data_IF_338135723244
#
_entry.id   IF_338135723244
#
_cell.length_a   1.000
_cell.length_b   1.000
_cell.length_c   1.000
_cell.angle_alpha   90.00
_cell.angle_beta   90.00
_cell.angle_gamma   90.00
#
_symmetry.space_group_name_H-M   'P 1'
#
loop_
_entity.id
_entity.type
_entity.pdbx_description
1 polymer ?
#
# COMPACT_ATOMS: atom_id res chain seq x y z
N UNK A 1 27.62 36.81 -7.30
CA UNK A 1 27.28 35.53 -6.88
C UNK A 1 26.58 35.03 -7.63
N UNK A 2 25.35 35.61 -8.65
CA UNK A 2 24.17 35.21 -9.48
C UNK A 2 24.57 34.03 -10.35
N UNK A 3 26.33 33.87 -10.91
CA UNK A 3 26.27 33.25 -12.22
C UNK A 3 27.01 31.71 -11.08
N UNK A 4 27.53 31.59 -10.17
CA UNK A 4 27.88 30.16 -9.57
C UNK A 4 26.52 29.60 -9.47
N UNK A 5 25.37 30.00 -8.68
CA UNK A 5 24.35 29.45 -7.87
C UNK A 5 23.33 28.90 -9.55
N UNK A 6 23.50 29.32 -10.54
CA UNK A 6 22.89 29.18 -11.62
C UNK A 6 23.37 27.97 -12.46
N UNK A 7 24.84 27.61 -12.18
CA UNK A 7 25.21 26.66 -12.41
C UNK A 7 25.20 25.51 -11.38
N UNK A 8 25.40 25.61 -10.23
CA UNK A 8 24.94 24.59 -9.47
C UNK A 8 23.56 23.67 -9.35
N UNK A 9 22.50 24.70 -9.65
CA UNK A 9 21.39 24.52 -9.78
C UNK A 9 20.94 23.38 -10.94
N UNK A 10 21.25 23.85 -11.84
CA UNK A 10 21.36 22.76 -12.93
C UNK A 10 21.65 22.01 -13.32
N UNK A 11 22.93 21.82 -12.65
CA UNK A 11 23.71 20.11 -12.38
C UNK A 11 22.71 19.46 -11.71
N UNK A 12 22.22 19.81 -10.19
CA UNK A 12 21.43 19.39 -9.54
C UNK A 12 19.98 18.54 -10.00
N UNK A 13 20.02 19.26 -10.74
CA UNK A 13 18.52 19.11 -11.64
C UNK A 13 18.38 18.26 -12.75
N UNK A 14 19.79 18.01 -13.24
CA UNK A 14 20.07 17.24 -14.56
C UNK A 14 20.12 16.00 -13.93
N UNK A 15 21.48 15.87 -12.48
CA UNK A 15 21.11 14.58 -11.69
C UNK A 15 19.92 13.97 -11.13
N UNK A 16 19.05 14.79 -10.60
CA UNK A 16 17.82 14.45 -10.32
C UNK A 16 16.93 13.96 -11.71
N UNK A 17 16.81 14.90 -12.88
CA UNK A 17 16.11 13.90 -14.06
C UNK A 17 16.84 12.82 -14.48
N UNK A 18 18.21 12.64 -14.49
CA UNK A 18 19.07 11.07 -14.85
C UNK A 18 18.44 9.96 -13.57
N UNK A 19 18.05 10.30 -12.33
CA UNK A 19 18.15 9.47 -11.75
C UNK A 19 16.83 8.88 -11.76
N UNK A 20 15.61 10.03 -11.83
CA UNK A 20 14.25 9.41 -12.38
C UNK A 20 14.01 9.18 -13.54
N UNK A 21 14.75 9.31 -14.53
CA UNK A 21 14.83 8.62 -16.29
C UNK A 21 15.61 7.17 -15.81
N UNK A 22 16.61 6.58 -14.84
CA UNK A 22 16.89 5.31 -14.51
C UNK A 22 15.64 4.74 -14.02
N UNK A 23 14.72 5.21 -12.57
CA UNK A 23 14.28 4.38 -11.74
C UNK A 23 12.96 4.25 -12.25
N UNK A 24 12.55 5.20 -13.69
CA UNK A 24 11.35 5.18 -14.52
C UNK A 24 11.68 3.68 -15.58
N UNK A 25 12.87 3.73 -16.15
CA UNK A 25 13.31 2.29 -16.60
C UNK A 25 13.37 1.43 -16.39
N UNK A 26 14.12 1.37 -15.01
CA UNK A 26 13.70 0.30 -13.71
C UNK A 26 12.64 -0.39 -14.06
N UNK A 27 11.47 0.43 -13.38
CA UNK A 27 10.07 0.25 -13.54
C UNK A 27 9.55 -0.68 -14.64
N UNK A 28 9.78 -0.11 -15.82
CA UNK A 28 9.35 -0.90 -16.78
C UNK A 28 9.92 -1.88 -17.09
N UNK A 29 11.43 -2.14 -17.55
CA UNK A 29 11.89 -2.97 -17.80
C UNK A 29 12.27 -3.86 -17.64
N UNK A 30 12.22 -3.79 -15.77
CA UNK A 30 12.52 -5.28 -15.27
C UNK A 30 11.39 -5.88 -14.81
N UNK A 31 10.97 -6.92 -15.38
CA UNK A 31 10.01 -8.09 -14.87
C UNK A 31 9.21 -8.04 -13.50
N UNK A 32 10.44 -7.83 -12.49
CA UNK A 32 9.81 -8.50 -11.17
C UNK A 32 9.44 -6.82 -10.11
N UNK A 33 10.03 -5.71 -10.48
CA UNK A 33 9.07 -5.18 -10.07
C UNK A 33 7.91 -4.49 -10.70
N UNK A 34 7.05 -5.07 -12.16
CA UNK A 34 5.89 -4.90 -12.50
C UNK A 34 5.33 -6.11 -11.58
N UNK A 35 6.02 -6.96 -11.52
CA UNK A 35 4.99 -8.46 -10.96
C UNK A 35 4.55 -7.89 -9.15
N UNK A 36 5.63 -7.63 -8.65
CA UNK A 36 5.28 -7.20 -7.03
C UNK A 36 4.54 -5.87 -7.06
N UNK A 37 4.32 -4.98 -7.90
CA UNK A 37 3.72 -3.79 -7.89
C UNK A 37 2.19 -4.56 -8.57
N UNK A 38 1.69 -5.12 -9.33
CA UNK A 38 0.37 -6.27 -9.59
C UNK A 38 0.12 -7.26 -8.62
N UNK A 39 1.06 -7.42 -7.71
CA UNK A 39 0.78 -8.75 -6.46
C UNK A 39 0.21 -7.93 -5.56
N UNK A 40 0.55 -6.61 -5.42
CA UNK A 40 0.40 -5.42 -4.24
C UNK A 40 -1.10 -4.97 -4.92
N UNK A 41 -1.31 -5.01 -5.76
CA UNK A 41 -2.50 -4.35 -5.91
C UNK A 41 -3.52 -5.73 -6.36
N UNK A 42 -3.57 -6.86 -6.82
CA UNK A 42 -4.48 -7.74 -6.72
C UNK A 42 -4.83 -8.29 -4.80
N UNK A 43 -3.52 -8.36 -4.31
CA UNK A 43 -3.74 -8.71 -2.70
C UNK A 43 -4.59 -7.69 -1.74
N UNK A 44 -4.19 -6.55 -1.82
CA UNK A 44 -5.32 -5.33 -1.69
C UNK A 44 -6.04 -5.46 -2.17
N UNK A 45 -6.94 -5.32 -3.63
CA UNK A 45 -8.44 -5.94 -3.85
C UNK A 45 -8.81 -7.11 -3.25
N UNK A 46 -8.09 -8.42 -3.36
CA UNK A 46 -8.88 -9.23 -2.35
C UNK A 46 -9.05 -8.97 -0.98
N UNK A 47 -8.30 -8.84 -0.75
CA UNK A 47 -8.68 -7.95 0.97
C UNK A 47 -9.82 -7.64 0.77
N UNK A 48 -10.07 -6.29 0.11
CA UNK A 48 -11.59 -5.37 0.20
C UNK A 48 -12.37 -6.54 -0.49
N UNK A 49 -12.28 -7.19 -1.53
CA UNK A 49 -13.42 -7.74 -1.96
C UNK A 49 -14.01 -9.36 -0.66
N UNK A 50 -13.40 -9.61 0.07
CA UNK A 50 -13.37 -10.76 1.08
C UNK A 50 -14.26 -9.99 2.14
N UNK A 51 -13.78 -8.69 2.49
CA UNK A 51 -14.70 -7.62 3.62
C UNK A 51 -16.03 -7.36 2.80
N UNK A 52 -15.47 -7.32 1.75
CA UNK A 52 -17.29 -6.33 1.12
C UNK A 52 -18.12 -7.94 1.23
N UNK A 53 -17.79 -9.21 0.40
CA UNK A 53 -18.50 -10.27 0.30
C UNK A 53 -18.57 -11.03 2.16
N UNK A 54 -17.92 -10.68 2.97
CA UNK A 54 -18.47 -10.92 4.71
C UNK A 54 -19.63 -9.77 4.55
N UNK A 55 -19.54 -9.00 4.52
CA UNK A 55 -20.22 -7.61 5.20
C UNK A 55 -21.91 -8.32 4.31
N UNK A 56 -22.15 -8.85 3.38
CA UNK A 56 -22.83 -9.07 2.62
C UNK A 56 -23.55 -9.77 2.61
N UNK A 57 -23.12 -11.13 3.48
CA UNK A 57 -23.78 -12.37 3.67
C UNK A 57 -25.43 -12.38 4.31
N UNK A 58 -25.62 -11.67 4.78
CA UNK A 58 -26.88 -11.83 4.95
C UNK A 58 -28.38 -11.54 4.70
N UNK A 59 -28.24 -11.61 2.93
CA UNK A 59 -28.99 -11.83 1.96
C UNK A 59 -29.22 -11.05 0.87
N UNK A 60 -29.19 -11.15 -0.33
CA UNK A 60 -29.68 -10.89 -1.77
C UNK A 60 -28.41 -11.00 -2.51
N UNK A 61 -27.49 -11.30 -3.34
CA UNK A 61 -26.44 -11.24 -4.44
C UNK A 61 -27.01 -10.93 -5.15
N UNK A 62 -28.07 -10.97 -5.85
CA UNK A 62 -28.52 -10.00 -7.09
C UNK A 62 -28.59 -8.47 -7.67
N UNK A 63 -28.77 -7.64 -6.66
CA UNK A 63 -28.44 -6.44 -6.34
C UNK A 63 -27.09 -5.30 -6.63
N UNK A 64 -26.24 -5.98 -7.41
CA UNK A 64 -24.93 -5.70 -6.83
C UNK A 64 -24.32 -4.19 -6.86
N UNK A 65 -24.78 -3.71 -8.55
CA UNK A 65 -24.23 -2.21 -8.83
C UNK A 65 -24.61 -1.36 -8.40
N UNK A 66 -26.05 -1.51 -7.57
CA UNK A 66 -26.31 -0.17 -6.80
C UNK A 66 -26.20 -0.19 -5.17
N UNK A 67 -25.91 -1.25 -4.83
CA UNK A 67 -25.81 -1.64 -3.34
C UNK A 67 -24.43 -1.32 -2.93
N UNK A 68 -23.43 -1.09 -3.84
CA UNK A 68 -21.44 -0.67 -3.35
C UNK A 68 -21.82 0.28 -2.77
N UNK A 69 -22.70 1.67 -3.37
CA UNK A 69 -22.15 2.72 -2.48
C UNK A 69 -23.06 2.62 -0.93
N UNK A 70 -23.99 1.80 -0.90
CA UNK A 70 -24.08 1.98 0.55
C UNK A 70 -23.17 0.73 1.08
N UNK A 71 -22.59 0.03 0.37
CA UNK A 71 -21.69 -1.07 1.52
C UNK A 71 -20.65 -0.11 1.61
N UNK A 72 -20.08 0.96 0.59
CA UNK A 72 -18.53 0.99 0.81
C UNK A 72 -18.73 2.01 1.80
N UNK A 73 -20.41 2.82 2.15
CA UNK A 73 -20.46 4.34 3.62
C UNK A 73 -20.77 2.51 4.54
N UNK A 74 -21.38 2.06 4.59
CA UNK A 74 -21.41 1.12 5.48
C UNK A 74 -20.25 0.27 6.21
N UNK A 75 -18.80 0.03 5.03
CA UNK A 75 -17.96 -0.49 5.54
C UNK A 75 -16.91 0.59 6.18
N UNK A 76 -17.22 1.72 5.99
CA UNK A 76 -16.93 3.41 6.86
C UNK A 76 -17.35 3.69 8.20
N UNK A 77 -18.82 2.91 8.28
CA UNK A 77 -19.51 2.90 9.31
C UNK A 77 -19.81 2.25 10.34
N UNK A 78 -19.63 0.87 9.95
CA UNK A 78 -19.53 -0.33 10.57
C UNK A 78 -19.75 -0.31 12.14
N UNK A 79 -20.53 -0.73 12.92
CA UNK A 79 -20.56 -0.60 14.21
C UNK A 79 -19.51 -2.23 14.76
N UNK A 80 -18.92 -2.88 13.93
CA UNK A 80 -18.16 -3.76 14.19
C UNK A 80 -16.00 -3.36 13.98
N UNK A 81 -15.93 -2.45 15.22
CA UNK A 81 -14.92 -1.76 16.02
C UNK A 81 -13.71 -2.92 15.33
N UNK A 82 -14.15 -4.42 15.89
CA UNK A 82 -12.80 -5.75 15.24
C UNK A 82 -13.09 -5.86 13.72
N UNK A 83 -14.05 -6.07 13.20
CA UNK A 83 -13.79 -6.03 11.56
C UNK A 83 -13.12 -4.93 10.96
N UNK A 84 -13.30 -3.51 11.45
CA UNK A 84 -12.73 -2.48 11.21
C UNK A 84 -11.34 -2.90 11.20
N UNK A 85 -10.95 -3.03 12.39
CA UNK A 85 -9.23 -3.26 12.93
C UNK A 85 -8.68 -3.71 12.24
N UNK A 86 -9.43 -5.14 12.32
CA UNK A 86 -8.39 -6.47 11.32
C UNK A 86 -8.38 -6.24 9.75
N UNK A 87 -9.31 -5.12 9.13
CA UNK A 87 -9.42 -4.92 8.10
C UNK A 87 -8.20 -3.44 8.05
N UNK A 88 -8.21 -2.69 8.69
CA UNK A 88 -6.97 -1.69 8.36
C UNK A 88 -5.51 -2.45 8.91
N UNK A 89 -5.34 -3.35 9.84
CA UNK A 89 -4.43 -4.27 10.45
C UNK A 89 -3.86 -5.39 8.37
N UNK A 90 -4.79 -5.60 8.16
CA UNK A 90 -4.47 -6.72 7.07
C UNK A 90 -3.54 -5.61 5.65
N UNK A 91 -4.49 -4.24 5.69
CA UNK A 91 -4.34 -3.28 4.65
C UNK A 91 -3.01 -2.89 4.81
N UNK A 92 -2.22 -2.33 5.71
CA UNK A 92 -1.30 -1.71 6.45
C UNK A 92 0.05 -3.06 6.85
N UNK A 93 -0.49 -4.55 6.68
CA UNK A 93 0.36 -5.11 6.91
C UNK A 93 0.96 -5.53 5.05
N UNK A 94 -0.07 -5.50 4.45
CA UNK A 94 0.35 -6.08 3.12
C UNK A 94 0.76 -4.64 2.20
N UNK A 95 0.20 -3.78 2.23
CA UNK A 95 1.44 -2.41 1.92
C UNK A 95 2.83 -2.65 2.55
N UNK A 96 3.12 -2.30 4.03
CA UNK A 96 4.35 -2.31 3.72
C UNK A 96 5.01 -3.67 4.05
N UNK A 97 4.47 -4.96 3.80
CA UNK A 97 5.23 -5.83 3.14
C UNK A 97 5.67 -6.36 2.10
N UNK A 98 4.95 -5.73 1.09
CA UNK A 98 5.07 -5.42 -0.65
C UNK A 98 6.16 -4.11 -0.86
N UNK A 99 5.42 -3.02 -0.15
CA UNK A 99 6.82 -1.97 0.26
C UNK A 99 8.24 -2.94 0.28
N UNK A 100 8.10 -3.24 1.36
CA UNK A 100 9.80 -3.84 1.68
C UNK A 100 10.35 -4.98 0.43
N UNK A 101 9.31 -5.47 0.07
CA UNK A 101 10.26 -6.43 -1.18
C UNK A 101 10.46 -5.69 -2.40
N UNK A 102 9.43 -4.25 -2.99
CA UNK A 102 9.78 -3.42 -3.38
C UNK A 102 11.05 -3.02 -3.29
N UNK A 103 11.44 -2.48 -2.06
CA UNK A 103 12.47 -1.57 -1.84
C UNK A 103 13.66 -2.50 -1.97
N UNK A 104 13.46 -4.15 -1.53
CA UNK A 104 14.69 -5.13 -1.47
C UNK A 104 14.98 -5.64 -3.40
N UNK A 105 13.91 -5.82 -4.02
CA UNK A 105 14.74 -5.77 -5.27
C UNK A 105 14.99 -4.75 -5.70
N UNK A 106 14.69 -3.64 -5.63
CA UNK A 106 15.55 -2.05 -6.14
C UNK A 106 16.91 -2.16 -5.94
N UNK A 107 17.11 -2.69 -4.48
CA UNK A 107 18.39 -2.82 -3.79
C UNK A 107 19.35 -3.70 -4.62
N UNK A 108 18.37 -4.67 -4.81
CA UNK A 108 19.22 -6.08 -5.51
C UNK A 108 19.54 -5.18 -7.26
N UNK A 109 18.71 -4.59 -7.79
CA UNK A 109 19.05 -3.98 -8.96
C UNK A 109 20.00 -3.22 -9.31
N UNK A 110 20.36 -2.27 -8.06
CA UNK A 110 21.33 -0.84 -8.01
C UNK A 110 22.51 -1.80 -7.52
N UNK A 111 22.95 -2.79 -7.05
CA UNK A 111 23.91 -4.21 -6.74
C UNK A 111 24.46 -4.59 -7.70
N UNK A 112 23.64 -4.85 -9.25
CA UNK A 112 23.58 -5.69 -10.24
C UNK A 112 23.68 -7.05 -9.97
N UNK A 113 22.41 -7.66 -9.21
CA UNK A 113 21.98 -8.55 -8.59
C UNK A 113 21.13 -9.21 -9.15
N UNK A 114 20.94 -10.10 -9.95
CA UNK A 114 19.68 -10.72 -10.57
C UNK A 114 18.02 -10.77 -10.00
N UNK A 115 17.60 -9.85 -10.05
CA UNK A 115 16.44 -9.28 -8.99
C UNK A 115 15.54 -10.54 -9.14
N UNK A 116 14.79 -11.07 -8.33
CA UNK A 116 13.77 -11.94 -8.13
C UNK A 116 13.02 -12.03 -6.88
N UNK A 117 11.63 -12.33 -7.91
CA UNK A 117 10.21 -11.99 -6.84
C UNK A 117 10.39 -13.05 -5.57
N UNK A 118 10.76 -14.09 -5.53
CA UNK A 118 11.20 -15.21 -4.45
C UNK A 118 12.07 -14.67 -3.31
N UNK A 119 13.51 -13.86 -4.11
CA UNK A 119 14.39 -13.46 -2.70
C UNK A 119 13.89 -12.05 -1.95
N UNK A 120 12.60 -11.75 -2.72
CA UNK A 120 12.44 -10.53 -2.06
C UNK A 120 11.56 -11.11 -1.41
N UNK A 121 10.95 -11.84 -1.39
CA UNK A 121 9.20 -12.19 -0.52
C UNK A 121 9.89 -13.25 0.62
N UNK A 122 11.03 -14.09 0.18
CA UNK A 122 12.08 -14.58 1.52
C UNK A 122 12.62 -13.77 2.21
N UNK A 123 12.94 -12.08 2.24
CA UNK A 123 13.75 -11.07 2.79
C UNK A 123 12.39 -10.83 3.71
N UNK A 124 11.26 -10.87 3.11
CA UNK A 124 9.96 -9.89 3.49
C UNK A 124 9.73 -11.01 4.68
N UNK A 125 9.93 -12.25 4.78
CA UNK A 125 9.36 -13.14 5.66
C UNK A 125 10.31 -13.32 7.08
N UNK A 126 11.69 -12.60 6.53
CA UNK A 126 12.64 -13.02 7.60
C UNK A 126 12.23 -11.58 8.29
N UNK A 127 11.87 -10.62 8.28
CA UNK A 127 11.11 -9.46 8.71
C UNK A 127 9.44 -9.52 8.82
N UNK A 128 9.35 -10.43 9.06
CA UNK A 128 7.45 -10.67 9.27
C UNK A 128 7.22 -9.91 10.83
N UNK A 129 8.16 -10.18 11.42
CA UNK A 129 8.01 -10.04 13.34
C UNK A 129 7.85 -8.16 13.09
N UNK A 130 8.82 -7.71 12.52
CA UNK A 130 9.41 -6.02 12.35
C UNK A 130 8.05 -5.74 11.29
N UNK A 131 7.17 -5.75 10.29
CA UNK A 131 6.34 -5.75 9.57
C UNK A 131 5.10 -6.13 10.41
N UNK A 132 4.84 -6.87 10.88
CA UNK A 132 3.74 -7.35 11.88
C UNK A 132 3.68 -6.40 12.78
N UNK A 133 4.60 -5.69 13.65
CA UNK A 133 4.64 -4.62 14.18
C UNK A 133 4.10 -3.07 14.36
N UNK A 134 4.58 -3.21 12.73
CA UNK A 134 4.57 -1.49 12.45
C UNK A 134 3.12 -1.61 11.72
N UNK A 135 3.02 -2.69 10.80
CA UNK A 135 0.81 -2.36 10.77
C UNK A 135 -0.02 -2.35 12.14
N UNK A 136 0.31 -3.26 13.01
CA UNK A 136 -0.24 -2.85 14.38
C UNK A 136 -0.56 -1.89 14.70
N UNK A 137 0.51 -0.69 15.20
CA UNK A 137 0.87 0.12 15.16
C UNK A 137 0.00 1.97 14.33
N UNK A 138 0.07 1.44 12.58
CA UNK A 138 -0.40 1.85 11.92
C UNK A 138 -1.87 1.80 11.72
N UNK A 139 -2.27 0.16 11.90
CA UNK A 139 -3.87 0.04 12.20
C UNK A 139 -4.59 0.79 13.71
N UNK A 140 -4.22 0.63 14.57
CA UNK A 140 -3.96 1.53 15.44
C UNK A 140 -4.67 3.06 15.53
N UNK A 141 -3.67 3.41 14.74
CA UNK A 141 -3.46 5.15 14.15
C UNK A 141 -4.89 5.61 13.06
N UNK A 142 -5.00 4.57 12.34
CA UNK A 142 -6.03 4.56 11.54
C UNK A 142 -7.43 4.14 11.95
N UNK A 143 -7.53 3.58 13.00
CA UNK A 143 -8.67 3.41 13.92
C UNK A 143 -8.70 4.20 14.71
N UNK A 144 -7.73 4.92 15.61
CA UNK A 144 -7.94 6.18 16.45
C UNK A 144 -8.71 7.32 15.79
N UNK A 145 -7.77 7.46 14.67
CA UNK A 145 -8.57 8.64 13.71
C UNK A 145 -10.11 8.24 13.06
N UNK A 146 -10.55 6.76 12.84
CA UNK A 146 -12.08 6.22 12.35
C UNK A 146 -12.88 7.38 13.67
N UNK A 147 -12.66 6.15 15.06
CA UNK A 147 -13.01 6.97 16.44
C UNK A 147 -13.71 8.44 16.26
N UNK A 148 -12.52 9.26 16.07
CA UNK A 148 -12.68 10.52 15.95
C UNK A 148 -13.33 11.27 14.90
N UNK A 149 -13.26 10.97 13.87
CA UNK A 149 -14.41 11.28 12.79
C UNK A 149 -16.35 10.81 13.06
N UNK A 150 -16.43 9.64 13.75
CA UNK A 150 -17.46 9.21 14.00
C UNK A 150 -17.95 10.23 15.13
N UNK A 151 -17.49 10.26 15.85
CA UNK A 151 -17.61 12.13 16.68
C UNK A 151 -18.07 13.38 16.57
N UNK A 152 -17.23 13.54 14.86
CA UNK A 152 -18.20 14.88 13.83
C UNK A 152 -19.11 14.38 13.57
N UNK A 153 -19.69 13.65 13.16
CA UNK A 153 -21.05 13.24 12.58
C UNK A 153 -22.49 13.31 13.38
N UNK A 154 -22.34 13.24 14.60
CA UNK A 154 -23.15 13.01 15.60
C UNK A 154 -22.97 14.67 16.41
N UNK A 155 -22.18 15.32 15.42
CA UNK A 155 -22.19 17.00 15.98
C UNK A 155 -23.21 17.83 15.23
N UNK A 156 -23.45 17.22 14.15
CA UNK A 156 -24.66 17.78 12.98
C UNK A 156 -25.99 17.23 12.89
#
# INVERSE_FOLDING_TARGET
MSSSEKSKNSDSIKTGKALSGVAFELLFKEKVFFTLIILSTISLTIIYAIFIVLYQFDSEMLAFPFRIHKVLDQLFLSENYMLIFISYLLTYFSITFFNTALTHAAISFFNDQKPSVNSSIQFCLSKFKVILAWSVMSSTIGFILRLTRYRKDLRK
#
